data_IF_888824747439
#
_entry.id   IF_888824747439
#
_cell.length_a   1.000
_cell.length_b   1.000
_cell.length_c   1.000
_cell.angle_alpha   90.00
_cell.angle_beta   90.00
_cell.angle_gamma   90.00
#
_symmetry.space_group_name_H-M   'P 1'
#
loop_
_entity.id
_entity.type
_entity.pdbx_description
1 polymer ?
#
# COMPACT_ATOMS: atom_id res chain seq x y z
N UNK A 1 -1.16 12.36 -32.84
CA UNK A 1 -0.30 11.92 -31.77
C UNK A 1 -1.05 10.65 -30.64
N UNK A 2 -0.70 9.33 -30.54
CA UNK A 2 -1.40 8.58 -29.71
C UNK A 2 -0.74 8.75 -28.32
N UNK A 3 -2.09 9.26 -27.31
CA UNK A 3 -2.48 9.50 -26.07
C UNK A 3 -1.86 8.15 -25.82
N UNK A 4 -0.82 8.34 -24.46
CA UNK A 4 -0.95 7.30 -23.64
C UNK A 4 -2.08 7.46 -22.71
N UNK A 5 -1.98 6.02 -22.61
CA UNK A 5 -3.18 5.59 -21.25
C UNK A 5 -2.56 5.83 -19.63
N UNK A 6 -1.43 5.57 -19.83
CA UNK A 6 -0.37 5.62 -18.94
C UNK A 6 0.62 6.13 -18.79
N UNK A 7 1.36 6.88 -17.42
CA UNK A 7 2.68 7.22 -17.82
C UNK A 7 2.98 7.62 -16.53
N UNK A 8 4.20 7.54 -16.60
CA UNK A 8 5.08 7.29 -15.05
C UNK A 8 4.89 8.49 -13.76
N UNK A 9 4.25 8.09 -12.99
CA UNK A 9 3.90 8.64 -11.37
C UNK A 9 4.92 9.68 -11.84
N UNK A 10 4.23 10.86 -11.45
CA UNK A 10 4.88 12.31 -11.32
C UNK A 10 4.49 12.68 -9.65
N UNK A 11 3.61 12.69 -9.53
CA UNK A 11 2.77 13.88 -8.72
C UNK A 11 1.63 12.41 -7.47
N UNK A 12 1.57 12.84 -6.33
CA UNK A 12 0.96 12.21 -5.39
C UNK A 12 -0.89 11.64 -5.89
N UNK A 13 -1.43 12.65 -6.60
CA UNK A 13 -2.80 12.59 -6.42
C UNK A 13 -2.97 11.56 -7.96
N UNK A 14 -2.00 11.83 -8.77
CA UNK A 14 -1.82 10.60 -10.17
C UNK A 14 -1.39 9.18 -9.31
N UNK A 15 -0.53 9.08 -8.67
CA UNK A 15 -0.39 7.85 -7.84
C UNK A 15 -1.32 7.23 -7.00
N UNK A 16 -2.91 7.79 -6.06
CA UNK A 16 -3.90 7.66 -5.30
C UNK A 16 -4.81 6.99 -6.25
N UNK A 17 -5.03 7.90 -8.12
CA UNK A 17 -5.71 7.68 -8.96
C UNK A 17 -5.51 6.34 -9.48
N UNK A 18 -4.31 6.07 -9.73
CA UNK A 18 -3.76 4.74 -9.98
C UNK A 18 -4.07 3.76 -9.51
N UNK A 19 -3.91 3.69 -8.15
CA UNK A 19 -4.01 3.08 -6.67
C UNK A 19 -5.69 2.10 -6.93
N UNK A 20 -6.78 3.53 -7.16
CA UNK A 20 -8.15 3.37 -7.10
C UNK A 20 -8.47 2.78 -8.48
N UNK A 21 -7.52 2.77 -9.47
CA UNK A 21 -8.15 2.14 -10.88
C UNK A 21 -7.44 0.90 -10.73
N UNK A 22 -6.48 0.26 -10.43
CA UNK A 22 -5.96 -0.78 -9.88
C UNK A 22 -6.86 -1.71 -8.87
N UNK A 23 -7.78 -1.26 -8.18
CA UNK A 23 -8.51 -1.72 -6.72
C UNK A 23 -9.73 -2.06 -7.66
N UNK A 24 -10.28 -1.43 -8.37
CA UNK A 24 -11.52 -1.85 -9.47
C UNK A 24 -10.92 -2.81 -10.61
N UNK A 25 -9.78 -2.74 -11.29
CA UNK A 25 -9.64 -3.55 -11.91
C UNK A 25 -9.31 -5.24 -11.64
N UNK A 26 -9.15 -5.08 -10.16
CA UNK A 26 -8.39 -6.85 -9.44
C UNK A 26 -10.15 -6.80 -9.08
N UNK A 27 -10.59 -6.28 -8.85
CA UNK A 27 -12.07 -6.54 -8.14
C UNK A 27 -13.24 -7.19 -9.59
N UNK A 28 -12.56 -6.94 -11.03
CA UNK A 28 -13.21 -7.14 -12.38
C UNK A 28 -13.37 -8.69 -12.94
N UNK A 29 -12.52 -9.61 -11.68
CA UNK A 29 -11.85 -10.90 -12.22
C UNK A 29 -11.73 -11.04 -13.93
N UNK A 30 -11.36 -10.30 -14.80
CA UNK A 30 -11.23 -10.09 -16.17
C UNK A 30 -9.69 -10.56 -16.54
N UNK A 31 -9.27 -11.55 -17.22
CA UNK A 31 -7.58 -11.87 -17.66
C UNK A 31 -7.60 -11.41 -18.25
N UNK A 32 -8.23 -10.59 -19.23
CA UNK A 32 -7.62 -9.66 -20.46
C UNK A 32 -7.29 -8.18 -19.90
N UNK A 33 -7.29 -7.88 -18.65
CA UNK A 33 -6.68 -7.15 -17.78
C UNK A 33 -5.56 -7.24 -17.46
N UNK A 34 -4.98 -8.41 -17.46
CA UNK A 34 -3.91 -8.69 -16.23
C UNK A 34 -2.84 -7.79 -16.87
N UNK A 35 -2.45 -7.81 -18.55
CA UNK A 35 -1.66 -6.76 -18.77
C UNK A 35 -1.88 -5.20 -18.10
N UNK A 36 -2.65 -4.67 -17.73
CA UNK A 36 -2.70 -3.66 -17.57
C UNK A 36 -3.14 -3.37 -15.85
N UNK A 37 -3.28 -4.37 -15.37
CA UNK A 37 -3.00 -4.45 -13.77
C UNK A 37 -1.51 -4.53 -13.46
N UNK A 38 -0.80 -5.47 -14.18
CA UNK A 38 0.76 -5.65 -14.31
C UNK A 38 1.52 -4.29 -14.31
N UNK A 39 1.00 -3.60 -15.31
CA UNK A 39 1.62 -2.27 -15.63
C UNK A 39 1.20 -1.12 -14.82
N UNK A 40 0.32 -1.18 -13.68
CA UNK A 40 -0.63 -0.22 -12.89
C UNK A 40 0.31 -0.42 -11.49
N UNK A 41 0.65 -1.47 -11.15
CA UNK A 41 1.77 -2.34 -11.04
C UNK A 41 2.81 -1.86 -10.33
N UNK A 42 3.49 -1.83 -11.60
CA UNK A 42 4.91 -1.58 -11.57
C UNK A 42 5.02 -0.13 -11.49
N UNK A 43 4.40 0.91 -11.86
CA UNK A 43 4.06 2.01 -11.98
C UNK A 43 4.38 2.56 -10.25
N UNK A 44 2.96 1.99 -9.85
CA UNK A 44 2.58 2.31 -8.09
C UNK A 44 4.44 1.50 -7.64
N UNK A 45 4.53 0.41 -7.51
CA UNK A 45 5.69 0.00 -6.82
C UNK A 45 7.05 1.13 -7.17
N UNK A 46 7.39 1.23 -8.66
CA UNK A 46 8.33 2.23 -8.57
C UNK A 46 8.36 3.93 -8.16
N UNK A 47 6.85 4.25 -7.70
CA UNK A 47 6.11 5.38 -6.80
C UNK A 47 6.86 4.89 -5.49
N UNK A 48 6.47 4.19 -5.08
CA UNK A 48 6.13 4.06 -3.45
C UNK A 48 7.88 3.91 -3.80
N UNK A 49 8.46 2.71 -3.96
CA UNK A 49 10.27 3.07 -3.94
C UNK A 49 11.00 4.02 -4.05
N UNK A 50 10.66 4.94 -4.37
CA UNK A 50 11.40 6.38 -4.40
C UNK A 50 10.74 7.74 -3.82
N UNK A 51 9.78 7.13 -3.07
CA UNK A 51 8.42 8.09 -2.49
C UNK A 51 8.42 7.58 -0.50
N UNK A 52 9.04 6.36 -0.76
CA UNK A 52 8.91 5.54 0.98
C UNK A 52 10.13 5.88 1.86
N UNK A 53 9.59 7.16 2.56
CA UNK A 53 10.02 7.44 3.98
C UNK A 53 10.74 6.07 4.52
N UNK A 54 10.06 4.93 4.81
CA UNK A 54 10.45 3.49 5.67
C UNK A 54 10.92 2.75 5.14
N UNK A 55 11.37 2.72 3.74
CA UNK A 55 12.72 1.61 3.40
C UNK A 55 11.88 -0.04 3.65
N UNK A 56 12.75 -0.65 3.32
CA UNK A 56 12.31 -1.98 3.60
C UNK A 56 12.09 -2.52 5.59
N UNK A 57 11.48 -1.66 5.87
CA UNK A 57 11.69 -1.85 6.99
C UNK A 57 10.38 -3.43 7.72
N UNK A 58 11.01 -3.90 8.32
CA UNK A 58 10.67 -5.12 8.86
C UNK A 58 8.93 -4.69 9.13
N UNK A 59 7.69 -5.12 8.89
CA UNK A 59 6.30 -4.42 9.32
C UNK A 59 6.24 -4.19 11.08
N UNK A 60 6.74 -5.65 11.12
CA UNK A 60 6.27 -5.76 12.93
C UNK A 60 7.57 -5.07 13.16
N UNK A 61 8.92 -4.55 12.89
CA UNK A 61 9.08 -3.52 13.82
C UNK A 61 8.85 -1.73 13.78
N UNK A 62 8.23 -1.65 12.78
CA UNK A 62 7.31 -0.34 12.10
C UNK A 62 6.77 -0.72 12.95
N UNK A 63 5.46 -1.86 13.16
CA UNK A 63 4.54 -1.64 14.13
C UNK A 63 4.98 -1.34 15.72
N UNK A 64 6.03 -1.64 15.93
CA UNK A 64 6.45 -1.23 17.42
C UNK A 64 7.08 -0.21 17.80
N UNK A 65 7.51 0.09 16.42
CA UNK A 65 8.17 1.60 16.49
C UNK A 65 6.98 2.64 16.69
N UNK A 66 5.79 2.76 15.85
CA UNK A 66 4.70 3.36 16.11
C UNK A 66 3.97 3.21 17.58
N UNK A 67 4.20 1.78 18.16
CA UNK A 67 3.76 1.36 19.42
C UNK A 67 4.41 2.55 20.35
N UNK A 68 5.31 2.26 20.60
CA UNK A 68 6.51 3.18 21.36
C UNK A 68 6.42 4.62 20.83
N UNK A 69 6.36 5.32 19.94
CA UNK A 69 5.84 6.31 19.64
C UNK A 69 4.61 7.35 20.21
N UNK A 70 3.20 6.26 20.17
CA UNK A 70 2.28 6.52 20.64
C UNK A 70 1.74 6.45 21.61
N UNK A 71 2.74 5.66 22.63
CA UNK A 71 2.94 5.26 24.03
C UNK A 71 1.62 3.94 24.42
N UNK A 72 2.22 3.38 23.28
CA UNK A 72 0.36 2.02 22.99
C UNK A 72 1.07 0.71 23.43
N UNK A 73 0.88 -0.22 24.57
CA UNK A 73 1.39 -1.46 24.85
C UNK A 73 0.26 -2.45 24.15
N UNK A 74 0.87 -3.34 23.83
CA UNK A 74 -0.02 -4.88 23.00
C UNK A 74 -1.07 -5.08 23.51
N UNK A 75 -1.63 -4.71 25.02
CA UNK A 75 -2.90 -4.61 25.41
C UNK A 75 -3.60 -3.49 24.97
N UNK A 76 -3.20 -2.34 24.44
CA UNK A 76 -4.05 -1.33 24.04
C UNK A 76 -4.16 -1.29 22.47
N UNK A 77 -3.16 -1.72 21.71
CA UNK A 77 -3.29 -2.23 20.42
C UNK A 77 -4.41 -3.26 20.46
N UNK A 78 -4.34 -4.80 21.26
CA UNK A 78 -5.83 -5.41 21.05
C UNK A 78 -6.87 -5.04 21.06
N UNK A 79 -6.99 -4.01 22.04
CA UNK A 79 -8.20 -3.47 22.51
C UNK A 79 -8.70 -2.74 20.87
N UNK A 80 -7.88 -1.79 20.71
CA UNK A 80 -8.30 -1.04 19.55
C UNK A 80 -8.75 -1.63 18.69
N UNK A 81 -8.12 -2.86 17.98
CA UNK A 81 -8.48 -3.76 17.05
C UNK A 81 -9.41 -4.51 16.92
N UNK A 82 -9.99 -5.04 18.34
CA UNK A 82 -10.63 -5.87 18.76
C UNK A 82 -10.47 -7.67 18.75
N UNK A 83 -8.91 -7.38 18.86
CA UNK A 83 -8.82 -8.69 18.71
C UNK A 83 -7.98 -9.27 20.41
N UNK A 84 -7.30 -10.38 20.84
CA UNK A 84 -7.06 -10.93 21.74
C UNK A 84 -5.51 -10.71 22.05
N UNK A 85 -5.51 -10.51 23.34
CA UNK A 85 -4.05 -10.31 23.49
C UNK A 85 -2.98 -11.43 23.25
N UNK A 86 -3.06 -12.62 22.87
CA UNK A 86 -2.33 -13.36 22.40
C UNK A 86 -2.39 -13.49 20.68
N UNK A 87 -3.32 -12.75 20.33
CA UNK A 87 -3.04 -12.66 18.80
C UNK A 87 -1.68 -11.63 18.36
N UNK A 88 -1.67 -10.47 19.42
CA UNK A 88 -0.78 -9.20 19.25
C UNK A 88 0.61 -9.55 20.18
N UNK A 89 0.88 -10.59 20.99
CA UNK A 89 1.87 -10.88 21.95
C UNK A 89 3.19 -11.74 21.11
#
# INVERSE_FOLDING_TARGET
MKTLKYTVIKTREQYFDYCRILEDLVFQENDELDDEIDLLDLLIEKWDRDHSTLGELDPVELLKSLMEDHNLKAKDLAEILGLTKGTVS
#
